data_IF_149370671379
#
_entry.id   IF_149370671379
#
_cell.length_a   1.000
_cell.length_b   1.000
_cell.length_c   1.000
_cell.angle_alpha   90.00
_cell.angle_beta   90.00
_cell.angle_gamma   90.00
#
_symmetry.space_group_name_H-M   'P 1'
#
loop_
_entity.id
_entity.type
_entity.pdbx_description
1 polymer ?
#
# COMPACT_ATOMS: atom_id res chain seq x y z
N UNK A 1 21.79 -28.18 -3.03
CA UNK A 1 20.51 -28.58 -2.95
C UNK A 1 19.46 -27.41 -2.89
N UNK A 2 18.74 -26.88 -3.61
CA UNK A 2 17.96 -25.88 -3.69
C UNK A 2 16.72 -26.12 -2.39
N UNK A 3 16.69 -24.61 -1.03
CA UNK A 3 15.84 -25.50 0.26
C UNK A 3 14.18 -25.38 -0.21
N UNK A 4 13.56 -26.05 0.06
CA UNK A 4 12.25 -25.75 -0.59
C UNK A 4 11.76 -24.56 -0.06
N UNK A 5 12.59 -23.64 1.01
CA UNK A 5 12.16 -22.08 1.24
C UNK A 5 12.94 -21.72 0.39
N UNK A 6 13.75 -21.72 -0.33
CA UNK A 6 14.48 -21.14 -1.66
C UNK A 6 13.39 -21.27 -3.05
N UNK A 7 12.85 -22.50 -3.04
CA UNK A 7 11.87 -22.86 -4.24
C UNK A 7 10.98 -21.86 -4.25
N UNK A 8 10.29 -21.72 -2.99
CA UNK A 8 9.01 -20.92 -2.55
C UNK A 8 9.17 -19.18 -2.93
N UNK A 9 10.24 -19.13 -2.23
CA UNK A 9 10.82 -17.54 -2.27
C UNK A 9 11.11 -17.09 -4.44
N UNK A 10 11.50 -18.10 -4.81
CA UNK A 10 11.58 -18.11 -6.11
C UNK A 10 10.50 -17.83 -7.12
N UNK A 11 9.36 -18.51 -6.31
CA UNK A 11 7.94 -18.86 -6.87
C UNK A 11 7.46 -17.41 -6.39
N UNK A 12 7.55 -16.47 -5.85
CA UNK A 12 7.43 -15.58 -5.14
C UNK A 12 6.45 -15.46 -3.81
N UNK A 13 6.50 -16.56 -3.49
CA UNK A 13 5.88 -16.62 -2.24
C UNK A 13 7.70 -15.47 -1.12
N UNK A 14 6.33 -15.13 -0.49
CA UNK A 14 7.22 -14.09 0.54
C UNK A 14 8.01 -15.34 1.77
N UNK A 15 9.32 -15.02 2.07
CA UNK A 15 10.06 -15.53 3.30
C UNK A 15 9.15 -16.72 4.78
N UNK A 16 8.05 -15.09 4.84
CA UNK A 16 6.92 -15.63 5.99
C UNK A 16 6.02 -16.48 5.76
N UNK A 17 5.56 -16.47 4.42
CA UNK A 17 4.54 -17.34 4.02
C UNK A 17 4.96 -18.72 3.93
N UNK A 18 6.30 -18.93 2.86
CA UNK A 18 7.10 -19.92 2.88
C UNK A 18 7.76 -21.07 4.03
N UNK A 19 7.87 -20.22 5.00
CA UNK A 19 8.37 -20.62 6.42
C UNK A 19 7.25 -21.13 7.19
N UNK A 20 6.65 -20.41 7.14
CA UNK A 20 5.03 -21.07 8.06
C UNK A 20 4.20 -22.18 7.04
N UNK A 21 4.20 -21.90 5.87
CA UNK A 21 3.48 -23.33 5.00
C UNK A 21 4.61 -24.61 5.33
N UNK A 22 6.06 -24.49 5.67
CA UNK A 22 7.34 -25.35 5.51
C UNK A 22 7.15 -25.95 7.37
N UNK A 23 6.42 -25.36 8.06
CA UNK A 23 6.35 -25.42 9.36
C UNK A 23 4.72 -26.56 9.63
N UNK A 24 4.23 -25.73 9.21
CA UNK A 24 2.84 -26.92 9.04
C UNK A 24 2.68 -27.78 8.04
N UNK A 25 3.16 -27.78 6.78
CA UNK A 25 3.36 -29.32 6.02
C UNK A 25 4.35 -30.33 6.33
N UNK A 26 5.25 -29.81 7.25
CA UNK A 26 6.33 -30.14 7.94
C UNK A 26 7.78 -30.65 7.39
N UNK A 27 7.90 -29.91 6.24
CA UNK A 27 8.93 -29.82 5.14
C UNK A 27 9.01 -31.42 4.58
N UNK A 28 7.63 -31.53 3.89
CA UNK A 28 7.39 -32.87 3.57
C UNK A 28 7.25 -33.09 1.54
N UNK A 29 7.34 -31.65 1.58
CA UNK A 29 7.52 -30.88 0.39
C UNK A 29 7.26 -30.00 -0.30
N UNK A 30 7.64 -29.09 -1.38
CA UNK A 30 7.12 -27.76 -2.20
C UNK A 30 5.65 -27.87 -2.14
N UNK A 31 5.20 -28.92 -3.09
CA UNK A 31 3.56 -29.07 -3.19
C UNK A 31 2.79 -29.07 -1.87
N UNK A 32 3.26 -29.90 -0.68
CA UNK A 32 2.05 -29.81 0.43
C UNK A 32 2.30 -28.14 1.18
N UNK A 33 4.16 -27.58 1.02
CA UNK A 33 3.97 -26.27 1.31
C UNK A 33 3.38 -25.05 0.56
N UNK A 34 3.09 -25.42 -1.04
CA UNK A 34 2.26 -24.37 -1.29
C UNK A 34 0.67 -24.76 -1.28
N UNK A 35 0.22 -25.64 -1.53
CA UNK A 35 -1.38 -26.27 -0.84
C UNK A 35 -1.92 -25.52 0.08
N UNK A 36 -1.16 -25.81 2.04
CA UNK A 36 -1.03 -24.83 3.06
C UNK A 36 -0.87 -23.03 2.32
N UNK A 37 -0.41 -22.44 1.77
CA UNK A 37 0.18 -20.94 1.18
C UNK A 37 -1.58 -20.92 0.50
N UNK A 38 -1.70 -21.49 -0.35
CA UNK A 38 -3.57 -21.72 -0.65
C UNK A 38 -4.38 -21.63 -0.07
N UNK A 39 -4.80 -22.43 0.83
CA UNK A 39 -5.34 -22.72 1.77
C UNK A 39 -5.33 -21.50 2.77
N UNK A 40 -4.91 -21.26 3.02
CA UNK A 40 -4.04 -20.48 4.14
C UNK A 40 -4.31 -18.44 3.86
N UNK A 41 -3.75 -18.61 2.24
CA UNK A 41 -3.52 -17.17 1.57
C UNK A 41 -4.75 -16.48 1.04
N UNK A 42 -6.57 -17.09 1.16
CA UNK A 42 -7.59 -16.44 0.81
C UNK A 42 -7.80 -14.89 1.10
N UNK A 43 -6.91 -14.31 1.36
CA UNK A 43 -7.15 -12.88 1.90
C UNK A 43 -6.02 -11.58 1.76
N UNK A 44 -5.99 -11.40 0.91
CA UNK A 44 -4.91 -10.14 0.60
C UNK A 44 -3.79 -9.85 1.77
N UNK A 45 -2.51 -9.86 1.22
CA UNK A 45 -1.94 -8.95 2.18
C UNK A 45 -0.50 -8.89 1.11
N UNK A 46 -0.33 -7.82 0.17
CA UNK A 46 0.90 -7.24 -0.36
C UNK A 46 1.94 -6.90 0.25
N UNK A 47 2.65 -7.50 0.63
CA UNK A 47 4.11 -7.10 0.45
C UNK A 47 5.54 -7.88 -0.21
N UNK A 48 5.49 -7.02 -1.68
CA UNK A 48 6.83 -6.42 -2.13
C UNK A 48 8.17 -7.28 -1.42
N UNK A 49 8.48 -7.73 -2.50
CA UNK A 49 9.97 -7.44 -2.31
C UNK A 49 10.79 -8.78 -3.08
N UNK A 50 11.36 -8.47 -4.55
CA UNK A 50 12.38 -7.55 -4.62
C UNK A 50 12.85 -7.90 -6.51
N UNK A 51 12.26 -6.13 -7.04
CA UNK A 51 13.04 -6.06 -7.84
C UNK A 51 13.36 -7.15 -9.48
N UNK A 52 12.55 -6.56 -10.21
CA UNK A 52 12.57 -6.89 -11.81
C UNK A 52 11.50 -6.23 -12.66
N UNK A 53 12.62 -5.76 -13.44
CA UNK A 53 11.64 -4.32 -14.29
C UNK A 53 10.49 -4.77 -15.25
N UNK A 54 10.14 -3.58 -15.12
CA UNK A 54 8.72 -3.52 -16.19
C UNK A 54 7.43 -3.99 -15.90
N UNK A 55 6.25 -3.28 -16.33
CA UNK A 55 5.01 -3.09 -16.77
C UNK A 55 4.26 -2.88 -15.47
N UNK A 56 4.04 -1.67 -14.76
CA UNK A 56 2.74 -1.81 -13.54
C UNK A 56 1.42 -1.20 -14.02
N UNK A 57 0.79 -2.27 -14.24
CA UNK A 57 -0.84 -1.90 -14.46
C UNK A 57 -1.72 -2.10 -13.02
N UNK A 58 -2.23 -1.70 -12.50
CA UNK A 58 -2.77 -1.36 -11.40
C UNK A 58 -2.19 -1.14 -10.06
N UNK A 59 -2.28 0.92 -9.92
CA UNK A 59 -1.54 1.30 -8.83
C UNK A 59 -2.42 1.64 -8.13
N UNK A 60 -3.36 0.95 -7.29
CA UNK A 60 -3.56 1.54 -6.16
C UNK A 60 -2.92 2.34 -4.95
N UNK A 61 -2.71 3.82 -5.79
CA UNK A 61 -2.04 4.71 -4.41
C UNK A 61 -2.87 4.78 -4.06
N UNK A 62 -3.74 6.13 -2.82
CA UNK A 62 -4.23 6.52 -2.36
C UNK A 62 -4.31 8.20 -2.71
N UNK A 63 -4.66 8.04 -4.03
CA UNK A 63 -4.35 9.65 -4.83
C UNK A 63 -5.50 10.61 -4.35
N UNK A 64 -5.50 11.51 -3.44
CA UNK A 64 -6.21 12.25 -2.71
C UNK A 64 -6.22 13.54 -3.78
N UNK A 65 -7.50 13.96 -3.92
CA UNK A 65 -7.53 15.31 -4.61
C UNK A 65 -8.00 16.16 -3.67
N UNK A 66 -7.74 17.71 -3.75
CA UNK A 66 -8.32 19.00 -3.02
C UNK A 66 -9.11 20.13 -4.19
N UNK A 67 -10.23 20.10 -3.82
CA UNK A 67 -10.96 21.53 -4.58
C UNK A 67 -10.59 22.44 -4.35
N UNK A 68 -10.29 23.54 -5.38
CA UNK A 68 -9.61 24.72 -5.19
C UNK A 68 -10.68 25.90 -5.02
N UNK A 69 -12.02 25.77 -5.52
CA UNK A 69 -12.92 26.69 -5.42
C UNK A 69 -13.32 26.23 -4.17
N UNK A 70 -13.54 25.44 -2.65
CA UNK A 70 -13.82 25.59 -1.54
C UNK A 70 -12.85 24.70 -1.04
N UNK A 71 -12.13 24.33 -1.23
CA UNK A 71 -10.78 23.87 -0.02
C UNK A 71 -10.96 22.34 0.70
N UNK A 72 -11.64 21.64 -0.13
CA UNK A 72 -12.35 20.17 0.52
C UNK A 72 -11.50 19.19 -0.35
N UNK A 73 -10.92 18.39 0.40
CA UNK A 73 -9.72 17.25 0.47
C UNK A 73 -11.27 16.09 -0.01
N UNK A 74 -10.49 15.78 -0.74
CA UNK A 74 -11.25 13.96 -1.76
C UNK A 74 -10.34 12.99 -1.78
N UNK A 75 -10.57 11.68 -0.84
CA UNK A 75 -10.22 10.63 -0.51
C UNK A 75 -9.68 10.64 -2.19
N UNK A 76 -10.24 10.26 -3.23
CA UNK A 76 -10.81 9.36 -4.18
C UNK A 76 -11.37 9.96 -4.92
N UNK A 77 -11.15 9.44 -6.63
CA UNK A 77 -11.91 9.60 -7.81
C UNK A 77 -13.42 10.19 -7.80
N UNK A 78 -14.07 8.99 -6.72
CA UNK A 78 -15.26 9.01 -6.87
C UNK A 78 -15.67 10.09 -6.13
N UNK A 79 -15.32 10.44 -4.91
CA UNK A 79 -15.56 11.67 -4.13
C UNK A 79 -15.46 13.54 -4.98
N UNK A 80 -14.41 13.10 -6.13
CA UNK A 80 -14.29 14.27 -6.96
C UNK A 80 -15.51 13.98 -7.70
N UNK A 81 -15.76 12.81 -8.25
CA UNK A 81 -16.92 13.02 -9.21
C UNK A 81 -18.55 13.22 -8.73
N UNK A 82 -18.72 12.86 -7.53
CA UNK A 82 -19.64 12.95 -6.94
C UNK A 82 -19.64 15.30 -6.51
N UNK A 83 -18.75 15.69 -6.34
CA UNK A 83 -18.41 16.48 -5.75
C UNK A 83 -18.54 17.44 -6.79
N UNK A 84 -18.24 16.98 -8.08
CA UNK A 84 -18.41 18.10 -9.13
C UNK A 84 -20.04 18.03 -9.43
N UNK A 85 -20.85 16.66 -9.72
CA UNK A 85 -21.77 16.76 -9.97
C UNK A 85 -23.12 17.28 -9.17
N UNK A 86 -22.45 17.72 -7.77
CA UNK A 86 -22.95 18.32 -6.60
C UNK A 86 -23.22 19.67 -6.57
N UNK A 87 -22.06 20.04 -7.02
CA UNK A 87 -21.22 21.68 -6.75
C UNK A 87 -21.18 22.56 -7.95
N UNK A 88 -21.09 21.63 -8.89
CA UNK A 88 -20.03 21.95 -10.18
C UNK A 88 -18.72 22.63 -10.18
N UNK A 89 -17.95 22.20 -9.40
CA UNK A 89 -16.89 22.47 -9.04
C UNK A 89 -16.16 21.72 -10.34
N UNK A 90 -14.74 22.34 -10.88
CA UNK A 90 -14.31 21.05 -11.68
C UNK A 90 -12.57 21.36 -11.57
N UNK A 91 -12.39 22.03 -10.37
CA UNK A 91 -10.65 22.87 -10.03
C UNK A 91 -10.19 21.86 -9.25
N UNK A 92 -9.78 20.45 -9.44
CA UNK A 92 -8.90 19.32 -8.79
C UNK A 92 -7.84 19.72 -8.44
N UNK A 93 -6.73 19.89 -7.32
CA UNK A 93 -5.21 19.95 -7.50
C UNK A 93 -5.25 18.24 -6.99
N UNK A 94 -4.26 17.33 -7.38
CA UNK A 94 -4.05 16.26 -7.17
C UNK A 94 -3.00 16.06 -5.68
N UNK A 95 -3.19 16.27 -4.47
CA UNK A 95 -2.71 16.45 -3.67
C UNK A 95 -2.04 14.62 -3.00
N UNK A 96 -0.89 15.15 -3.83
CA UNK A 96 0.08 13.63 -3.44
C UNK A 96 0.49 13.34 -1.90
N UNK A 97 -0.20 14.42 -0.65
CA UNK A 97 -0.10 14.18 0.39
C UNK A 97 -0.75 12.26 0.88
N UNK A 98 0.05 11.74 0.65
CA UNK A 98 -0.06 10.10 1.52
C UNK A 98 -0.55 10.69 2.83
N UNK A 99 -1.74 10.34 3.19
CA UNK A 99 -2.30 10.08 4.23
C UNK A 99 -2.03 9.17 5.42
N UNK A 100 -0.70 10.02 5.50
CA UNK A 100 0.46 9.39 6.45
C UNK A 100 1.05 10.37 6.57
N UNK A 101 1.10 11.68 6.37
CA UNK A 101 1.89 13.07 7.00
C UNK A 101 1.14 14.37 7.51
N UNK A 102 -0.05 13.46 8.61
CA UNK A 102 -0.41 14.28 9.67
C UNK A 102 0.20 13.61 10.73
N UNK A 103 1.75 13.03 10.49
CA UNK A 103 2.70 12.26 11.34
C UNK A 103 3.88 12.86 11.07
N UNK A 104 3.71 13.84 12.43
CA UNK A 104 4.72 14.80 12.75
C UNK A 104 5.63 15.51 12.75
N UNK A 105 6.36 15.78 11.23
CA UNK A 105 7.40 16.65 10.96
C UNK A 105 6.40 17.95 10.20
N UNK A 106 5.56 18.79 9.98
CA UNK A 106 5.34 19.83 9.60
C UNK A 106 4.31 20.00 10.83
N UNK A 107 4.16 19.70 11.52
CA UNK A 107 3.46 20.37 13.12
C UNK A 107 5.15 20.53 14.16
N UNK A 108 5.84 20.40 13.67
CA UNK A 108 7.20 20.66 14.14
C UNK A 108 7.71 21.65 14.23
N UNK A 109 7.44 22.15 12.84
CA UNK A 109 7.85 23.42 12.22
C UNK A 109 7.19 24.55 12.66
N UNK A 110 5.63 24.04 12.79
CA UNK A 110 4.63 25.37 12.52
C UNK A 110 4.96 25.27 15.00
N UNK A 111 4.91 24.61 15.19
CA UNK A 111 5.85 24.83 17.26
C UNK A 111 7.11 25.88 17.14
N UNK A 112 7.84 25.49 16.15
CA UNK A 112 9.43 26.13 16.35
C UNK A 112 9.26 27.22 16.12
N UNK A 113 8.18 27.65 15.07
CA UNK A 113 8.25 29.48 14.16
C UNK A 113 6.89 30.31 15.99
N UNK A 114 6.51 29.11 16.33
CA UNK A 114 6.46 30.08 17.82
C UNK A 114 6.85 30.16 19.18
N UNK A 115 7.58 28.96 19.49
CA UNK A 115 8.65 28.90 19.89
C UNK A 115 10.03 30.10 19.90
N UNK A 116 10.20 30.70 18.76
CA UNK A 116 11.53 31.60 18.27
C UNK A 116 10.55 32.55 18.04
N UNK A 117 9.48 32.88 18.71
CA UNK A 117 9.10 34.74 18.93
C UNK A 117 8.57 35.01 20.34
N UNK A 118 9.31 34.44 20.91
CA UNK A 118 9.21 34.87 22.31
C UNK A 118 10.65 35.67 22.33
#
# INVERSE_FOLDING_TARGET
MSSVLEQLMEMGFTQAKAEKALKFSGNKGLEEAMEWIVDNDSGDEEKEGINGAREAETTDLPLSYKCDDCDKCLRNEDEVQVHSARTGHVNYSQCSDAVSSLTEDERREQMEKLQVSV
#
